data_IF_344336057876
#
_entry.id   IF_344336057876
#
_cell.length_a   1.000
_cell.length_b   1.000
_cell.length_c   1.000
_cell.angle_alpha   90.00
_cell.angle_beta   90.00
_cell.angle_gamma   90.00
#
_symmetry.space_group_name_H-M   'P 1'
#
loop_
_entity.id
_entity.type
_entity.pdbx_description
1 polymer ?
#
# COMPACT_ATOMS: atom_id res chain seq x y z
N UNK A 1 17.80 8.50 9.92
CA UNK A 1 17.93 9.37 11.49
C UNK A 1 19.46 9.36 11.37
N UNK A 2 20.34 10.31 12.22
CA UNK A 2 21.31 10.74 11.87
C UNK A 2 21.94 10.60 13.57
N UNK A 3 23.09 9.44 13.69
CA UNK A 3 23.13 9.73 15.33
C UNK A 3 24.33 10.60 15.57
N UNK A 4 25.09 11.44 16.28
CA UNK A 4 25.91 12.29 16.31
C UNK A 4 26.80 13.14 17.18
N UNK A 5 27.22 13.72 17.36
CA UNK A 5 27.71 14.99 18.47
C UNK A 5 27.37 16.30 18.39
N UNK A 6 26.39 16.62 19.08
CA UNK A 6 25.39 18.38 19.25
C UNK A 6 26.76 19.08 20.17
N UNK A 7 27.12 20.10 19.65
CA UNK A 7 27.68 20.82 20.35
C UNK A 7 26.48 22.05 21.16
N UNK A 8 26.84 22.76 22.41
CA UNK A 8 25.78 23.41 22.76
C UNK A 8 25.57 24.92 21.85
N UNK A 9 24.19 25.07 22.02
CA UNK A 9 23.73 25.98 21.47
C UNK A 9 24.50 27.56 21.98
N UNK A 10 24.50 28.49 21.28
CA UNK A 10 25.04 29.58 21.50
C UNK A 10 23.97 30.63 22.12
N UNK A 11 24.22 31.89 22.71
CA UNK A 11 23.20 32.62 23.31
C UNK A 11 22.37 33.29 22.16
N UNK A 12 22.47 33.14 20.89
CA UNK A 12 21.47 33.84 19.85
C UNK A 12 20.93 32.71 19.04
N UNK A 13 20.59 31.02 19.21
CA UNK A 13 20.64 29.98 18.65
C UNK A 13 19.40 29.32 19.43
N UNK A 14 18.70 28.98 18.36
CA UNK A 14 17.67 28.00 19.03
C UNK A 14 17.47 26.81 19.58
N UNK A 15 18.69 25.94 18.19
CA UNK A 15 19.28 25.01 19.00
C UNK A 15 20.72 24.53 18.68
N UNK A 16 20.84 23.63 19.48
CA UNK A 16 22.23 23.01 19.20
C UNK A 16 22.83 22.70 17.64
N UNK A 17 23.53 23.10 17.64
CA UNK A 17 23.76 22.58 16.01
C UNK A 17 24.58 21.15 15.88
N UNK A 18 24.48 20.40 14.98
CA UNK A 18 25.27 18.55 14.92
C UNK A 18 26.30 19.18 14.02
N UNK A 19 27.79 18.45 14.89
CA UNK A 19 28.48 19.55 14.27
C UNK A 19 29.81 17.99 13.99
N UNK A 20 29.57 16.90 14.25
CA UNK A 20 30.11 15.53 13.90
C UNK A 20 29.22 14.50 13.90
N UNK A 21 29.26 13.87 12.88
CA UNK A 21 27.89 12.53 12.40
C UNK A 21 28.94 11.22 12.90
N UNK A 22 28.34 10.41 13.60
CA UNK A 22 28.85 9.00 13.48
C UNK A 22 28.03 8.17 12.87
N UNK A 23 26.81 7.75 12.73
CA UNK A 23 26.04 7.34 12.04
C UNK A 23 24.65 8.13 11.32
N UNK A 24 24.40 7.06 10.02
CA UNK A 24 23.14 7.61 9.23
C UNK A 24 22.42 6.09 9.07
N UNK A 25 21.32 5.82 9.54
CA UNK A 25 19.97 5.17 9.62
C UNK A 25 20.57 4.08 10.14
N UNK A 26 21.56 3.63 10.65
CA UNK A 26 22.20 2.70 12.02
C UNK A 26 23.13 2.11 11.39
N UNK A 27 24.18 2.66 9.78
CA UNK A 27 25.47 2.91 9.21
C UNK A 27 26.38 3.49 9.06
N UNK A 28 27.51 2.97 9.57
CA UNK A 28 28.65 3.97 9.46
C UNK A 28 29.06 4.72 8.04
N UNK A 29 29.55 5.98 8.44
CA UNK A 29 29.78 7.18 7.40
C UNK A 29 30.11 5.98 5.87
N UNK A 30 31.07 4.98 6.07
CA UNK A 30 32.50 5.10 4.82
C UNK A 30 31.13 3.60 4.06
N UNK A 31 30.06 3.05 4.60
CA UNK A 31 29.59 2.08 4.27
C UNK A 31 27.64 3.13 3.73
N UNK A 32 27.77 4.36 3.99
CA UNK A 32 26.70 5.63 3.64
C UNK A 32 27.32 6.37 2.59
N UNK A 33 28.93 6.60 2.38
CA UNK A 33 29.47 7.11 1.33
C UNK A 33 29.48 6.09 0.38
N UNK A 34 29.03 5.08 0.00
CA UNK A 34 29.45 3.74 -0.79
C UNK A 34 28.25 3.70 -1.85
N UNK A 35 26.79 4.11 -0.88
CA UNK A 35 25.70 3.66 -1.34
C UNK A 35 24.96 4.45 -2.66
N UNK A 36 24.63 3.49 -3.47
CA UNK A 36 24.21 4.04 -4.81
C UNK A 36 22.98 5.59 -4.34
N UNK A 37 22.68 6.08 -5.39
CA UNK A 37 21.35 7.16 -5.33
C UNK A 37 20.47 6.20 -5.70
N UNK A 38 19.14 6.60 -4.73
CA UNK A 38 17.68 5.91 -5.67
C UNK A 38 17.38 5.40 -7.17
N UNK A 39 17.76 7.02 -7.59
CA UNK A 39 17.68 7.04 -9.13
C UNK A 39 18.47 6.55 -10.05
N UNK A 40 19.68 5.61 -9.42
CA UNK A 40 20.90 5.06 -10.69
C UNK A 40 20.63 3.45 -10.03
N UNK A 41 19.52 3.37 -9.11
CA UNK A 41 19.20 2.01 -9.13
C UNK A 41 17.81 1.25 -10.58
N UNK A 42 18.52 0.32 -10.62
CA UNK A 42 17.64 -0.54 -12.45
C UNK A 42 16.55 -1.30 -11.26
N UNK A 43 14.86 -0.47 -12.00
CA UNK A 43 13.89 -0.92 -11.39
C UNK A 43 13.31 -2.00 -12.37
N UNK A 44 13.28 -3.30 -11.75
CA UNK A 44 12.44 -4.79 -12.13
C UNK A 44 10.87 -4.64 -12.20
N UNK A 45 10.50 -5.53 -12.44
CA UNK A 45 9.03 -6.20 -11.74
C UNK A 45 9.21 -6.22 -10.65
N UNK A 46 7.79 -5.79 -9.91
CA UNK A 46 8.01 -7.24 -8.46
C UNK A 46 7.56 -8.80 -8.77
N UNK A 47 8.74 -9.59 -8.25
CA UNK A 47 9.13 -11.05 -8.53
C UNK A 47 9.21 -11.71 -7.35
N UNK A 48 9.12 -10.88 -6.23
CA UNK A 48 9.04 -11.58 -4.59
C UNK A 48 8.15 -11.30 -3.96
N UNK A 49 6.99 -12.84 -4.03
CA UNK A 49 5.90 -12.40 -3.04
C UNK A 49 5.88 -12.11 -1.64
N UNK A 50 5.13 -11.05 -1.32
CA UNK A 50 4.22 -10.82 0.09
C UNK A 50 3.69 -11.47 0.45
N UNK A 51 3.62 -12.67 1.50
CA UNK A 51 2.51 -13.77 1.44
C UNK A 51 1.99 -12.81 2.17
N UNK A 52 0.21 -13.11 2.71
CA UNK A 52 -0.22 -12.43 3.33
C UNK A 52 -0.99 -13.50 4.39
N UNK A 53 -1.23 -14.78 4.03
CA UNK A 53 -1.73 -15.72 4.52
C UNK A 53 -0.83 -15.76 6.11
N UNK A 54 -1.64 -16.21 7.18
CA UNK A 54 -1.30 -16.32 8.11
C UNK A 54 -1.60 -17.63 9.31
N UNK A 55 -1.11 -18.21 10.03
CA UNK A 55 -1.89 -19.23 10.82
C UNK A 55 -3.50 -18.16 11.74
N UNK A 56 -3.01 -17.26 11.82
CA UNK A 56 -4.82 -16.37 12.04
C UNK A 56 -6.26 -16.51 11.38
N UNK A 57 -5.62 -17.33 10.03
CA UNK A 57 -6.68 -17.06 8.97
C UNK A 57 -7.70 -16.22 8.70
N UNK A 58 -6.93 -15.54 8.39
CA UNK A 58 -7.85 -14.16 8.09
C UNK A 58 -8.06 -14.25 6.17
N UNK A 59 -9.99 -14.57 5.95
CA UNK A 59 -10.00 -14.76 4.79
C UNK A 59 -9.47 -13.68 3.84
N UNK A 60 -9.67 -12.88 4.15
CA UNK A 60 -9.57 -11.43 3.44
C UNK A 60 -8.23 -11.69 3.25
N UNK A 61 -6.59 -12.01 4.04
CA UNK A 61 -5.69 -12.04 3.04
C UNK A 61 -5.32 -12.92 3.15
N UNK A 62 -6.08 -14.06 2.73
CA UNK A 62 -5.80 -15.53 1.64
C UNK A 62 -6.86 -15.18 0.33
N UNK A 63 -7.84 -14.09 0.16
CA UNK A 63 -8.18 -13.86 -1.18
C UNK A 63 -7.40 -12.64 -1.44
N UNK A 64 -6.68 -11.93 -0.87
CA UNK A 64 -5.80 -11.08 -1.29
C UNK A 64 -4.41 -11.63 -2.11
N UNK A 65 -4.02 -12.69 -1.57
CA UNK A 65 -3.15 -13.43 -2.13
C UNK A 65 -3.23 -14.26 -3.14
N UNK A 66 -4.28 -15.01 -3.02
CA UNK A 66 -4.87 -15.52 -4.68
C UNK A 66 -5.69 -14.30 -5.81
N UNK A 67 -5.82 -13.83 -5.09
CA UNK A 67 -6.52 -12.20 -6.09
C UNK A 67 -6.12 -11.33 -6.77
N UNK A 68 -5.08 -10.65 -5.68
CA UNK A 68 -4.51 -9.46 -5.75
C UNK A 68 -3.12 -9.74 -5.45
N UNK A 69 -2.31 -10.87 -5.71
CA UNK A 69 -0.78 -10.99 -4.92
C UNK A 69 -0.32 -9.50 -4.63
N UNK A 70 0.52 -9.34 -3.49
CA UNK A 70 1.48 -8.22 -3.77
C UNK A 70 2.89 -8.82 -3.49
N UNK A 71 3.74 -7.97 -4.44
CA UNK A 71 5.14 -8.16 -4.45
C UNK A 71 6.04 -7.42 -4.06
N UNK A 72 7.21 -7.48 -3.61
CA UNK A 72 8.01 -6.45 -3.13
C UNK A 72 8.56 -5.26 -4.22
N UNK A 73 8.05 -4.39 -3.91
CA UNK A 73 8.01 -2.82 -4.96
C UNK A 73 7.14 -2.59 -5.97
N UNK A 74 6.01 -3.01 -5.18
CA UNK A 74 4.33 -3.16 -5.61
C UNK A 74 3.94 -1.88 -5.46
N UNK A 75 3.18 -1.10 -6.71
CA UNK A 75 2.25 -0.08 -6.70
C UNK A 75 0.89 -0.42 -6.46
N UNK A 76 0.77 -0.37 -5.13
CA UNK A 76 -0.96 -0.93 -5.01
C UNK A 76 -1.40 0.07 -4.74
N UNK A 77 -3.40 0.16 -4.90
CA UNK A 77 -3.88 0.58 -4.63
C UNK A 77 -4.85 -0.16 -3.76
N UNK A 78 -5.73 -0.01 -2.96
CA UNK A 78 -6.67 -0.24 -2.10
C UNK A 78 -7.79 0.67 -2.20
N UNK A 79 -8.97 0.59 -3.44
CA UNK A 79 -10.04 1.35 -3.47
C UNK A 79 -11.09 1.43 -2.63
N UNK A 80 -11.28 1.87 -2.07
CA UNK A 80 -12.41 2.39 -1.18
C UNK A 80 -13.75 2.86 -1.17
N UNK A 81 -14.77 2.69 -1.22
CA UNK A 81 -16.28 3.96 -0.87
C UNK A 81 -16.14 3.96 0.52
N UNK A 82 -16.56 4.65 1.00
CA UNK A 82 -16.73 4.64 3.08
C UNK A 82 -17.31 3.68 3.28
N UNK A 83 -16.81 3.50 4.92
CA UNK A 83 -17.28 2.11 5.35
C UNK A 83 -17.28 0.96 4.73
N UNK A 84 -16.36 -0.19 4.02
CA UNK A 84 -16.00 -0.67 3.48
C UNK A 84 -15.17 -1.31 3.95
N UNK A 85 -14.76 -1.19 5.35
CA UNK A 85 -13.00 -1.98 5.14
C UNK A 85 -12.47 -1.83 5.50
N UNK A 86 -11.93 -0.51 4.93
CA UNK A 86 -10.69 -0.26 4.29
C UNK A 86 -9.50 -0.08 5.66
N UNK A 87 -9.59 0.65 6.86
CA UNK A 87 -8.85 0.84 7.57
C UNK A 87 -8.32 -1.25 8.70
N UNK A 88 -9.85 -1.67 8.52
CA UNK A 88 -9.46 -3.50 9.04
C UNK A 88 -8.80 -4.05 7.88
N UNK A 89 -8.86 -3.68 6.78
CA UNK A 89 -8.15 -4.41 5.39
C UNK A 89 -6.71 -3.98 5.58
N UNK A 90 -5.99 -2.64 5.87
CA UNK A 90 -4.91 -1.82 5.86
C UNK A 90 -4.16 -2.64 6.86
N UNK A 91 -5.13 -2.59 8.34
CA UNK A 91 -4.60 -3.44 9.59
C UNK A 91 -4.09 -4.67 9.60
N UNK A 92 -4.72 -5.50 8.84
CA UNK A 92 -4.74 -6.91 8.74
C UNK A 92 -3.62 -6.88 7.78
N UNK A 93 -3.87 -6.52 6.55
CA UNK A 93 -2.15 -6.14 5.80
C UNK A 93 -0.86 -6.25 6.66
N UNK A 94 -1.05 -5.02 7.26
CA UNK A 94 -0.12 -4.29 8.27
C UNK A 94 0.54 -5.95 9.24
N UNK A 95 -0.23 -6.03 9.66
CA UNK A 95 0.05 -7.38 10.63
C UNK A 95 0.36 -8.57 9.72
N UNK A 96 0.24 -8.75 9.16
CA UNK A 96 0.79 -10.43 8.08
C UNK A 96 1.93 -9.70 7.54
N UNK A 97 2.03 -8.65 6.73
CA UNK A 97 3.60 -8.34 6.28
C UNK A 97 4.35 -8.88 7.50
N UNK A 98 4.28 -8.01 8.46
CA UNK A 98 5.52 -8.00 9.56
C UNK A 98 5.85 -9.26 10.55
N UNK A 99 4.47 -10.18 10.27
CA UNK A 99 4.60 -11.68 10.72
C UNK A 99 5.39 -12.44 9.80
N UNK A 100 5.08 -12.25 8.64
CA UNK A 100 5.67 -13.13 7.38
C UNK A 100 7.19 -12.39 7.13
N UNK A 101 7.10 -11.39 7.34
CA UNK A 101 8.86 -10.39 6.56
C UNK A 101 9.01 -9.65 7.67
N UNK A 102 9.85 -10.20 8.91
CA UNK A 102 9.99 -9.21 9.88
C UNK A 102 11.35 -8.89 9.86
N UNK A 103 11.73 -9.06 8.85
CA UNK A 103 12.66 -7.67 8.07
C UNK A 103 12.26 -6.77 7.86
N UNK A 104 11.27 -6.04 6.81
CA UNK A 104 10.66 -5.42 6.42
C UNK A 104 10.66 -4.51 7.06
N UNK A 105 10.95 -3.01 6.29
CA UNK A 105 10.24 -1.90 7.45
C UNK A 105 9.56 -1.23 6.91
N UNK A 106 8.66 -0.63 7.75
CA UNK A 106 7.00 -0.62 7.52
C UNK A 106 7.10 0.80 8.00
N UNK A 107 6.44 1.58 6.94
CA UNK A 107 6.23 2.81 7.38
C UNK A 107 4.24 3.33 6.76
N UNK A 108 3.99 3.37 8.26
CA UNK A 108 2.25 3.92 7.79
C UNK A 108 2.11 5.52 8.07
N UNK A 109 1.87 5.69 6.72
CA UNK A 109 1.51 7.37 6.37
C UNK A 109 0.02 7.83 6.37
N UNK A 110 -0.74 8.77 7.59
CA UNK A 110 -1.84 8.90 7.46
C UNK A 110 -2.13 10.20 7.55
N UNK A 111 -2.99 10.74 6.09
CA UNK A 111 -2.88 12.20 6.16
C UNK A 111 -4.20 12.40 6.17
N UNK A 112 -4.33 13.61 6.81
CA UNK A 112 -5.85 13.73 7.07
C UNK A 112 -6.81 13.14 7.56
N UNK A 113 -6.45 12.04 8.39
CA UNK A 113 -6.92 11.63 8.86
C UNK A 113 -7.31 11.46 10.67
N UNK A 114 -8.42 10.61 11.09
CA UNK A 114 -8.69 11.57 12.92
C UNK A 114 -8.34 10.91 14.01
N UNK A 115 -7.53 12.18 14.68
CA UNK A 115 -6.77 11.51 16.04
C UNK A 115 -7.04 9.94 16.26
N UNK A 116 -8.01 9.68 16.59
CA UNK A 116 -8.69 8.65 17.17
C UNK A 116 -8.34 7.24 16.15
N UNK A 117 -8.45 7.52 14.67
CA UNK A 117 -8.23 6.43 13.84
C UNK A 117 -6.40 6.29 14.17
N UNK A 118 -5.50 7.50 14.09
CA UNK A 118 -4.26 7.40 14.14
C UNK A 118 -3.83 6.96 15.80
N UNK A 119 -4.37 6.74 16.95
CA UNK A 119 -4.59 6.05 17.94
C UNK A 119 -4.56 4.44 17.58
N UNK A 120 -5.71 4.25 17.15
CA UNK A 120 -6.02 2.68 16.67
C UNK A 120 -5.21 2.03 15.83
N UNK A 121 -4.46 2.81 15.06
CA UNK A 121 -3.54 2.34 14.50
C UNK A 121 -2.49 1.72 14.80
N UNK A 122 -1.65 2.97 16.06
CA UNK A 122 -0.70 2.69 16.44
C UNK A 122 -0.62 1.72 17.92
N UNK A 123 -1.43 1.63 18.16
CA UNK A 123 -1.99 0.52 19.70
C UNK A 123 -2.10 -0.75 18.57
N UNK A 124 -2.78 -0.87 17.58
CA UNK A 124 -3.06 -2.22 16.48
C UNK A 124 -1.78 -2.58 16.02
N UNK A 125 -0.48 -1.93 15.76
CA UNK A 125 0.15 -2.17 14.72
C UNK A 125 1.42 -1.75 15.57
N UNK A 126 2.24 -2.49 15.88
CA UNK A 126 3.53 -2.36 17.03
C UNK A 126 4.74 -3.41 15.97
N UNK A 127 5.66 -2.85 16.45
CA UNK A 127 7.34 -3.64 16.12
C UNK A 127 8.74 -2.40 15.91
N UNK A 128 9.39 -3.11 15.98
CA UNK A 128 11.14 -2.21 16.05
C UNK A 128 11.38 -1.79 14.92
N UNK A 129 10.62 -2.27 13.76
CA UNK A 129 11.01 -1.76 12.42
C UNK A 129 9.30 -1.16 11.85
N UNK A 130 8.91 -0.69 12.70
CA UNK A 130 7.66 0.05 12.63
C UNK A 130 7.61 1.28 12.52
N UNK A 131 6.99 2.43 11.92
CA UNK A 131 6.99 3.98 12.35
C UNK A 131 5.48 4.09 11.47
N UNK A 132 4.74 4.76 12.31
CA UNK A 132 3.40 5.17 12.33
C UNK A 132 3.91 7.02 12.05
N UNK A 133 3.95 7.40 10.92
CA UNK A 133 3.60 9.25 11.10
C UNK A 133 2.53 9.64 10.35
N UNK A 134 1.75 10.35 10.70
CA UNK A 134 1.10 11.12 10.56
C UNK A 134 0.58 12.69 10.53
N UNK A 135 -0.01 13.27 9.65
CA UNK A 135 -0.74 14.73 10.28
C UNK A 135 -1.94 14.47 10.17
N UNK A 136 -3.04 15.17 10.69
CA UNK A 136 -4.50 14.98 11.56
C UNK A 136 -5.15 16.40 10.38
N UNK A 137 -6.37 15.66 10.89
CA UNK A 137 -7.48 16.99 9.71
C UNK A 137 -7.52 18.45 10.10
N UNK A 138 -7.16 18.49 11.44
CA UNK A 138 -6.56 19.81 12.22
C UNK A 138 -5.47 20.50 11.80
N UNK A 139 -4.58 20.05 11.04
CA UNK A 139 -3.40 20.36 10.25
C UNK A 139 -3.62 21.17 9.11
N UNK A 140 -2.61 22.12 8.61
CA UNK A 140 -2.49 22.90 7.24
C UNK A 140 -2.44 21.86 6.43
N UNK A 141 -3.01 22.12 5.10
CA UNK A 141 -2.27 21.11 4.24
C UNK A 141 -0.62 20.87 3.64
N UNK A 142 -0.01 22.34 4.42
CA UNK A 142 1.63 22.03 3.99
C UNK A 142 1.96 21.43 4.59
N UNK A 143 1.38 21.21 6.04
CA UNK A 143 1.94 19.95 6.50
C UNK A 143 1.68 18.68 6.48
N UNK A 144 0.90 18.49 5.71
CA UNK A 144 0.57 16.88 4.73
C UNK A 144 0.95 16.86 3.83
N UNK A 145 1.99 17.88 3.15
CA UNK A 145 2.51 17.74 2.02
C UNK A 145 4.35 17.42 2.78
N UNK A 146 4.36 18.76 3.61
CA UNK A 146 5.89 18.46 3.98
C UNK A 146 5.98 17.13 4.32
N UNK A 147 5.03 16.38 5.58
CA UNK A 147 5.34 14.98 5.96
C UNK A 147 5.48 13.89 4.90
N UNK A 148 4.57 14.00 3.60
CA UNK A 148 4.54 12.82 3.16
C UNK A 148 6.01 13.04 2.05
N UNK A 149 6.48 14.64 1.66
CA UNK A 149 7.99 14.28 0.96
C UNK A 149 9.17 14.09 2.07
N UNK A 150 8.77 14.04 3.87
CA UNK A 150 9.72 13.61 4.16
C UNK A 150 9.63 12.26 4.37
N UNK A 151 8.38 11.36 4.16
CA UNK A 151 8.28 9.77 4.38
C UNK A 151 9.22 9.03 3.07
N UNK A 152 9.13 9.70 1.87
CA UNK A 152 9.12 9.47 0.56
C UNK A 152 11.18 9.22 0.55
N UNK A 153 11.30 10.24 0.82
CA UNK A 153 12.86 10.61 1.09
C UNK A 153 13.23 9.55 2.23
N UNK A 154 12.75 9.51 3.56
CA UNK A 154 13.39 8.22 4.02
C UNK A 154 13.22 7.44 3.79
N UNK A 155 12.00 6.60 3.15
CA UNK A 155 11.60 5.82 2.55
C UNK A 155 12.96 4.86 1.33
N UNK A 156 13.56 5.91 0.42
CA UNK A 156 14.03 5.75 -0.37
C UNK A 156 15.68 6.10 -0.06
N UNK A 157 16.20 6.27 1.52
CA UNK A 157 17.62 6.48 1.78
C UNK A 157 17.42 4.87 2.77
N UNK A 158 16.37 4.36 2.76
CA UNK A 158 16.53 2.80 3.52
C UNK A 158 16.84 1.64 2.42
N UNK A 159 16.10 2.27 1.13
CA UNK A 159 16.24 1.13 0.11
C UNK A 159 17.50 1.69 -1.06
N UNK A 160 18.21 2.69 -0.55
CA UNK A 160 19.57 2.96 -0.71
C UNK A 160 20.72 1.89 0.13
N UNK A 161 20.42 1.45 0.99
CA UNK A 161 21.02 0.56 1.88
C UNK A 161 20.29 -0.77 1.63
N UNK A 162 19.88 -1.11 0.67
CA UNK A 162 19.28 -2.64 0.28
C UNK A 162 18.11 -3.33 1.46
N UNK A 163 17.75 -2.35 2.15
CA UNK A 163 16.19 -2.45 2.43
C UNK A 163 15.08 -2.78 1.99
N UNK A 164 14.14 -3.28 2.29
CA UNK A 164 12.92 -3.78 1.60
C UNK A 164 12.32 -2.55 2.85
N UNK A 165 11.02 -1.80 1.84
CA UNK A 165 10.45 -0.50 2.54
C UNK A 165 9.31 -1.26 2.34
N UNK A 166 7.58 -1.08 2.75
CA UNK A 166 6.76 -0.64 2.66
C UNK A 166 5.88 0.45 3.22
N UNK A 167 5.17 1.20 2.42
CA UNK A 167 4.84 2.42 3.00
C UNK A 167 3.17 1.97 2.69
N UNK A 168 2.10 2.44 4.11
CA UNK A 168 0.98 2.04 4.35
C UNK A 168 0.11 3.69 3.95
N UNK A 169 -0.39 3.89 2.76
CA UNK A 169 -0.40 5.23 2.62
C UNK A 169 -2.28 5.38 2.89
N UNK A 170 -2.52 6.13 3.69
CA UNK A 170 -4.03 6.28 3.91
C UNK A 170 -4.13 8.33 4.09
N UNK A 171 -4.45 8.55 2.85
CA UNK A 171 -5.23 7.71 1.56
C UNK A 171 -4.30 9.21 0.92
N UNK A 172 -3.65 8.38 -0.47
CA UNK A 172 -3.50 9.14 -1.80
C UNK A 172 -4.70 10.28 -1.94
N UNK A 173 -5.94 10.19 -1.98
CA UNK A 173 -6.75 11.15 -2.03
C UNK A 173 -6.60 12.02 -1.53
N UNK A 174 -6.57 12.50 -0.26
CA UNK A 174 -6.35 13.16 0.93
C UNK A 174 -4.67 14.12 0.55
N UNK A 175 -4.46 13.41 -0.01
CA UNK A 175 -2.91 13.50 -0.09
C UNK A 175 -2.36 14.42 -1.25
N UNK A 176 -3.66 14.05 -2.34
CA UNK A 176 -3.92 14.74 -3.92
C UNK A 176 -4.41 16.44 -3.26
N UNK A 177 -6.05 16.34 -1.98
CA UNK A 177 -6.67 17.12 -2.11
C UNK A 177 -5.31 18.29 -1.09
N UNK A 178 -4.25 18.20 -0.23
CA UNK A 178 -3.78 19.00 0.16
C UNK A 178 -2.39 19.36 -0.59
N UNK A 179 -1.87 18.47 -1.78
CA UNK A 179 -1.29 19.50 -2.99
C UNK A 179 -2.41 20.64 -3.64
N UNK A 180 -3.57 19.75 -3.92
CA UNK A 180 -4.66 20.98 -4.78
C UNK A 180 -4.79 22.21 -3.75
N UNK A 181 -4.72 22.31 -2.69
CA UNK A 181 -4.63 23.53 -1.91
C UNK A 181 -3.41 24.48 -1.53
N UNK A 182 -2.62 23.96 -2.23
CA UNK A 182 -1.35 24.09 -1.54
C UNK A 182 -0.42 24.96 -2.87
N UNK A 183 -0.66 23.76 -4.04
CA UNK A 183 0.00 24.03 -5.52
C UNK A 183 -0.31 25.73 -6.01
N UNK A 184 0.51 26.31 -6.96
CA UNK A 184 -0.17 27.71 -7.66
C UNK A 184 -0.75 26.86 -8.51
N UNK A 185 -1.90 27.79 -8.85
CA UNK A 185 -2.66 27.40 -10.14
C UNK A 185 -1.92 27.32 -11.56
N UNK A 186 -2.18 25.92 -12.12
CA UNK A 186 -1.71 25.80 -13.20
C UNK A 186 -2.54 26.73 -14.78
N UNK A 187 -3.44 27.47 -14.28
CA UNK A 187 -4.89 27.90 -14.97
C UNK A 187 -5.65 26.81 -15.67
N UNK A 188 -5.65 25.44 -15.68
CA UNK A 188 -6.46 24.57 -16.28
C UNK A 188 -6.92 23.62 -14.72
N UNK A 189 -7.61 22.70 -15.17
CA UNK A 189 -8.90 22.84 -14.18
C UNK A 189 -9.32 21.04 -14.66
N UNK A 190 -9.34 20.07 -14.11
CA UNK A 190 -9.87 18.74 -14.58
C UNK A 190 -11.40 18.87 -13.92
N UNK A 191 -12.03 17.56 -14.00
CA UNK A 191 -13.41 17.70 -13.50
C UNK A 191 -13.41 17.75 -11.76
N UNK A 192 -14.26 18.12 -10.86
CA UNK A 192 -14.28 18.52 -9.86
C UNK A 192 -12.73 19.61 -9.12
N UNK A 193 -12.66 20.04 -9.90
CA UNK A 193 -12.07 21.63 -9.68
C UNK A 193 -10.72 21.07 -8.90
N UNK A 194 -9.61 19.59 -9.43
CA UNK A 194 -9.05 19.11 -9.54
C UNK A 194 -7.94 19.77 -10.53
N UNK A 195 -6.74 20.87 -10.03
CA UNK A 195 -5.20 20.85 -10.70
C UNK A 195 -4.63 20.48 -11.05
N UNK A 196 -4.19 20.05 -12.80
CA UNK A 196 -2.83 18.57 -12.72
C UNK A 196 -2.10 19.35 -12.66
N UNK A 197 -1.40 20.33 -11.91
CA UNK A 197 -0.46 20.24 -11.38
C UNK A 197 -0.30 19.75 -9.88
N UNK A 198 -1.01 19.67 -9.38
CA UNK A 198 -1.21 19.18 -7.58
C UNK A 198 -1.04 17.70 -7.78
N UNK A 199 -1.16 17.06 -8.73
CA UNK A 199 -1.23 15.76 -9.32
C UNK A 199 0.34 15.15 -9.14
N UNK A 200 1.04 15.90 -9.69
CA UNK A 200 2.54 15.54 -10.25
C UNK A 200 3.36 15.07 -8.99
N UNK A 201 3.50 15.69 -7.56
CA UNK A 201 4.25 15.15 -6.52
C UNK A 201 3.18 13.71 -5.64
N UNK A 202 2.30 13.74 -5.75
CA UNK A 202 1.68 12.24 -5.48
C UNK A 202 2.08 11.43 -6.34
N UNK A 203 1.60 11.41 -7.85
CA UNK A 203 2.37 10.35 -8.57
C UNK A 203 3.76 10.35 -8.46
N UNK A 204 4.48 10.72 -8.16
CA UNK A 204 6.06 10.67 -7.95
C UNK A 204 5.90 9.96 -6.57
N UNK A 205 5.64 10.49 -5.67
CA UNK A 205 5.51 9.39 -4.61
C UNK A 205 4.79 8.01 -4.69
N UNK A 206 3.83 7.39 -5.08
CA UNK A 206 3.32 6.33 -5.84
C UNK A 206 4.46 5.83 -6.59
N UNK A 207 4.83 6.25 -7.43
CA UNK A 207 5.63 6.04 -8.81
C UNK A 207 6.93 5.79 -8.26
N UNK A 208 7.26 6.21 -7.08
CA UNK A 208 8.30 5.09 -6.75
C UNK A 208 9.22 4.51 -6.22
N UNK A 209 7.67 3.39 -5.67
CA UNK A 209 7.42 2.11 -5.70
C UNK A 209 8.10 1.13 -6.95
N UNK A 210 8.86 0.74 -6.62
CA UNK A 210 9.55 -0.41 -7.53
C UNK A 210 10.53 -1.55 -6.52
N UNK A 211 10.56 -2.58 -7.59
CA UNK A 211 11.62 -3.34 -6.79
C UNK A 211 13.19 -3.07 -7.55
N UNK A 212 14.13 -3.13 -7.10
CA UNK A 212 16.07 -2.70 -7.60
C UNK A 212 16.17 -4.34 -7.77
N UNK A 213 17.37 -4.14 -8.75
CA UNK A 213 17.78 -5.48 -9.46
C UNK A 213 19.25 -5.77 -8.66
N UNK A 214 19.73 -4.34 -7.59
CA UNK A 214 20.61 -4.48 -6.95
C UNK A 214 20.37 -4.73 -5.62
N UNK A 215 19.21 -4.96 -5.43
CA UNK A 215 18.78 -4.91 -3.76
C UNK A 215 18.02 -4.01 -3.23
N UNK A 216 17.26 -4.42 -2.45
CA UNK A 216 16.02 -3.43 -1.69
C UNK A 216 14.68 -3.56 -2.33
N UNK A 217 13.63 -2.49 -2.03
CA UNK A 217 12.52 -2.61 -2.56
C UNK A 217 11.90 -1.76 -1.82
N UNK A 218 11.21 -0.68 -2.79
CA UNK A 218 9.78 0.38 -2.31
C UNK A 218 8.39 -0.24 -2.45
N UNK A 219 8.14 -0.82 -1.76
CA UNK A 219 6.47 -1.22 -2.27
C UNK A 219 5.37 0.25 -1.36
N UNK A 220 4.65 0.37 -2.19
CA UNK A 220 3.55 1.29 -1.77
C UNK A 220 2.22 0.75 -1.84
N UNK A 221 1.30 0.66 -0.95
CA UNK A 221 -0.21 0.43 -0.75
C UNK A 221 -1.12 1.50 -0.34
N UNK A 222 -1.38 2.39 -1.85
CA UNK A 222 -1.72 3.36 -0.94
C UNK A 222 -4.27 3.22 -0.69
N UNK A 223 -4.14 3.63 -0.17
CA UNK A 223 -5.99 3.95 -0.28
C UNK A 223 -6.49 5.08 -0.76
N UNK A 224 -7.00 4.48 -1.98
CA UNK A 224 -8.12 5.48 -2.67
C UNK A 224 -9.48 5.73 -2.55
N UNK A 225 -9.82 6.87 -2.11
CA UNK A 225 -11.43 6.80 -1.97
C UNK A 225 -12.45 6.78 -3.26
N UNK A 226 -13.08 6.30 -3.10
CA UNK A 226 -14.08 6.27 -4.25
C UNK A 226 -15.45 6.66 -3.74
N UNK A 227 -16.76 6.91 -4.69
CA UNK A 227 -17.87 6.95 -4.49
C UNK A 227 -18.14 8.03 -2.97
N UNK A 228 -17.53 8.91 -2.61
CA UNK A 228 -17.74 10.40 -2.02
C UNK A 228 -19.08 10.82 -1.99
N UNK A 229 -19.05 11.06 -3.10
CA UNK A 229 -19.80 12.27 -3.80
C UNK A 229 -19.09 13.62 -4.02
N UNK A 230 -18.39 13.17 -4.32
CA UNK A 230 -17.29 14.14 -4.81
C UNK A 230 -16.47 13.91 -5.73
N UNK A 231 -16.71 14.60 -7.05
CA UNK A 231 -16.28 14.22 -8.35
C UNK A 231 -14.84 14.33 -8.18
N UNK A 232 -14.18 15.35 -7.45
CA UNK A 232 -12.95 15.01 -7.14
C UNK A 232 -11.88 13.86 -6.81
N UNK A 233 -12.67 13.18 -6.05
CA UNK A 233 -12.15 11.94 -5.46
C UNK A 233 -11.88 10.89 -6.84
N UNK A 234 -13.34 10.67 -7.22
CA UNK A 234 -13.19 10.32 -8.55
C UNK A 234 -12.28 10.24 -9.64
N UNK A 235 -11.86 11.26 -9.96
CA UNK A 235 -10.81 12.06 -10.85
C UNK A 235 -9.43 11.96 -10.49
N UNK A 236 -9.33 11.90 -8.92
CA UNK A 236 -7.89 11.44 -8.47
C UNK A 236 -7.43 9.65 -8.68
N UNK A 237 -8.69 9.08 -8.30
CA UNK A 237 -8.85 7.44 -8.13
C UNK A 237 -8.22 7.28 -9.85
N UNK A 238 -9.12 7.62 -10.77
CA UNK A 238 -8.96 7.53 -12.60
C UNK A 238 -7.22 7.87 -12.76
N UNK A 239 -6.71 8.89 -12.27
CA UNK A 239 -5.44 9.65 -12.25
C UNK A 239 -4.71 8.79 -12.01
N UNK A 240 -4.52 7.67 -11.19
CA UNK A 240 -3.59 6.83 -10.28
C UNK A 240 -3.88 5.72 -10.67
N UNK A 241 -4.96 4.88 -11.12
CA UNK A 241 -5.20 3.91 -11.72
C UNK A 241 -4.22 3.49 -12.44
N UNK A 242 -3.79 4.43 -13.69
CA UNK A 242 -2.52 4.34 -14.63
C UNK A 242 -1.43 3.96 -14.35
N UNK A 243 -0.96 4.74 -12.91
CA UNK A 243 0.33 4.78 -12.48
C UNK A 243 0.44 3.26 -11.66
N UNK A 244 -0.67 3.04 -11.50
CA UNK A 244 -0.54 1.44 -10.24
C UNK A 244 -0.41 0.42 -11.38
N UNK A 245 0.11 -0.75 -10.51
CA UNK A 245 0.01 -2.07 -11.04
C UNK A 245 -0.63 -3.10 -10.24
N UNK A 246 -1.43 -2.89 -9.22
CA UNK A 246 -2.26 -3.70 -8.10
C UNK A 246 -3.43 -2.44 -8.18
N UNK A 247 -4.61 -3.32 -7.81
CA UNK A 247 -5.79 -3.01 -7.21
C UNK A 247 -6.55 -4.32 -6.70
N UNK A 248 -7.07 -3.68 -5.41
CA UNK A 248 -7.78 -4.04 -4.27
C UNK A 248 -9.13 -3.18 -4.11
N UNK A 249 -9.98 -3.59 -5.03
CA UNK A 249 -11.59 -2.86 -4.96
C UNK A 249 -12.55 -3.60 -3.89
N UNK A 250 -12.76 -2.42 -3.12
CA UNK A 250 -14.16 -2.87 -2.12
C UNK A 250 -15.44 -2.42 -2.57
N UNK A 251 -16.36 -3.48 -2.22
CA UNK A 251 -17.56 -3.21 -3.11
C UNK A 251 -18.54 -1.82 -1.97
N UNK A 252 -19.16 -1.30 -1.81
CA UNK A 252 -20.40 -0.66 -0.81
C UNK A 252 -21.75 -1.31 -0.64
N UNK A 253 -21.90 -2.08 -1.97
CA UNK A 253 -23.38 -2.99 -1.57
C UNK A 253 -22.97 -4.38 -0.92
N UNK A 254 -21.51 -4.78 -0.88
CA UNK A 254 -21.37 -6.06 0.00
C UNK A 254 -21.58 -5.70 1.42
N UNK A 255 -20.32 -4.69 1.38
CA UNK A 255 -20.49 -3.91 3.15
C UNK A 255 -21.86 -3.70 3.58
N UNK A 256 -22.94 -3.22 3.03
CA UNK A 256 -24.38 -2.39 3.47
C UNK A 256 -24.72 -4.18 3.66
N UNK A 257 -24.85 -5.30 2.97
CA UNK A 257 -25.02 -6.58 3.11
C UNK A 257 -24.08 -7.47 4.17
N UNK A 258 -23.20 -7.01 4.80
CA UNK A 258 -22.60 -7.61 5.85
C UNK A 258 -21.94 -8.48 5.51
N UNK A 259 -21.52 -8.86 4.03
CA UNK A 259 -20.42 -9.20 3.55
C UNK A 259 -19.57 -8.77 3.62
N UNK A 260 -18.36 -9.64 4.39
CA UNK A 260 -16.90 -9.61 4.47
C UNK A 260 -16.04 -10.30 4.65
N UNK A 261 -14.74 -10.31 3.69
CA UNK A 261 -14.51 -8.93 3.16
C UNK A 261 -14.94 -8.48 1.90
N UNK A 262 -15.06 -7.55 2.23
CA UNK A 262 -16.19 -7.05 1.18
C UNK A 262 -15.25 -6.62 -0.34
N UNK A 263 -14.36 -7.07 -0.70
CA UNK A 263 -13.72 -6.85 -1.73
C UNK A 263 -14.11 -7.86 -3.24
N UNK A 264 -14.25 -6.85 -3.88
CA UNK A 264 -14.72 -7.09 -5.20
C UNK A 264 -13.75 -7.88 -6.51
N UNK A 265 -13.81 -9.45 -6.46
CA UNK A 265 -13.17 -10.08 -6.57
C UNK A 265 -12.98 -10.20 -8.20
N UNK A 266 -13.62 -9.61 -8.96
CA UNK A 266 -13.52 -9.43 -10.58
C UNK A 266 -13.12 -8.08 -10.81
N UNK A 267 -13.18 -6.72 -10.08
CA UNK A 267 -12.58 -5.82 -10.49
C UNK A 267 -11.26 -5.80 -9.48
N UNK A 268 -10.66 -6.57 -8.45
CA UNK A 268 -9.29 -6.27 -8.45
C UNK A 268 -8.06 -7.60 -9.33
N UNK A 269 -6.97 -7.09 -8.89
CA UNK A 269 -6.00 -7.81 -9.58
C UNK A 269 -4.67 -7.07 -9.63
N UNK A 270 -3.77 -8.11 -9.87
CA UNK A 270 -2.46 -7.27 -9.86
C UNK A 270 -1.91 -7.48 -11.52
N UNK A 271 -0.83 -6.92 -12.03
CA UNK A 271 -0.20 -6.79 -13.07
C UNK A 271 0.95 -7.78 -12.91
N UNK A 272 0.81 -8.81 -14.16
CA UNK A 272 2.14 -9.58 -14.09
C UNK A 272 1.38 -10.56 -12.69
N UNK A 273 1.11 -10.91 -12.68
CA UNK A 273 0.62 -11.79 -11.28
C UNK A 273 1.23 -12.99 -11.52
N UNK A 274 1.81 -13.94 -12.53
CA UNK A 274 2.35 -14.92 -13.43
C UNK A 274 3.81 -14.30 -12.83
N UNK A 275 4.32 -13.40 -12.03
CA UNK A 275 6.12 -13.81 -11.87
C UNK A 275 5.61 -13.85 -10.19
N UNK A 276 4.22 -13.82 -9.80
CA UNK A 276 4.11 -13.47 -8.13
C UNK A 276 3.26 -15.09 -7.50
N UNK A 277 2.32 -15.84 -8.51
CA UNK A 277 1.85 -16.40 -8.49
C UNK A 277 2.38 -17.97 -8.67
N UNK A 278 2.58 -19.33 -8.34
CA UNK A 278 2.71 -20.83 -8.38
C UNK A 278 1.76 -20.83 -9.78
N UNK A 279 2.19 -21.94 -10.79
CA UNK A 279 1.15 -22.60 -11.62
C UNK A 279 0.17 -22.94 -11.14
N UNK A 280 0.07 -23.46 -10.16
CA UNK A 280 -1.34 -23.81 -9.18
C UNK A 280 -2.12 -22.72 -8.70
N UNK A 281 -1.40 -21.88 -8.08
CA UNK A 281 -2.25 -20.83 -8.10
C UNK A 281 -2.68 -19.89 -8.77
N UNK A 282 -2.10 -19.65 -10.08
CA UNK A 282 -2.67 -18.70 -11.30
C UNK A 282 -3.74 -19.33 -11.83
N UNK A 283 -3.34 -20.82 -12.02
CA UNK A 283 -4.67 -21.76 -12.77
C UNK A 283 -5.70 -21.30 -11.72
N UNK A 284 -6.01 -21.99 -10.49
CA UNK A 284 -6.81 -21.24 -9.45
C UNK A 284 -7.62 -20.21 -9.68
N UNK A 285 -6.78 -18.83 -9.65
CA UNK A 285 -7.23 -17.28 -9.97
C UNK A 285 -7.96 -17.32 -11.05
N UNK A 286 -7.24 -18.15 -12.50
CA UNK A 286 -8.43 -18.09 -13.60
C UNK A 286 -9.17 -18.86 -13.49
N UNK A 287 -9.59 -20.05 -12.99
CA UNK A 287 -11.18 -20.48 -12.35
C UNK A 287 -12.09 -19.67 -12.15
N UNK A 288 -11.25 -19.55 -11.02
CA UNK A 288 -11.81 -18.60 -9.91
C UNK A 288 -13.24 -17.10 -10.72
N UNK A 289 -12.20 -16.75 -11.74
CA UNK A 289 -12.53 -15.66 -12.47
C UNK A 289 -13.24 -16.05 -13.39
N UNK A 290 -13.25 -17.07 -14.10
CA UNK A 290 -14.00 -17.32 -14.96
C UNK A 290 -15.44 -18.03 -14.36
N UNK A 291 -15.08 -18.68 -13.58
CA UNK A 291 -16.44 -19.22 -13.05
C UNK A 291 -17.40 -17.73 -12.30
N UNK A 292 -16.98 -16.82 -12.19
CA UNK A 292 -17.24 -15.84 -11.50
C UNK A 292 -18.18 -14.43 -13.04
N UNK A 293 -17.71 -15.01 -14.14
CA UNK A 293 -18.15 -14.28 -14.73
C UNK A 293 -19.59 -14.53 -15.27
N UNK A 294 -20.18 -13.39 -15.84
CA UNK A 294 -21.48 -13.74 -15.49
C UNK A 294 -22.77 -14.61 -14.32
N UNK A 295 -21.85 -14.14 -13.07
CA UNK A 295 -22.72 -14.25 -11.44
C UNK A 295 -23.24 -12.59 -11.57
N UNK A 296 -24.11 -12.22 -10.85
CA UNK A 296 -23.69 -11.26 -10.01
C UNK A 296 -22.93 -10.78 -8.81
N UNK A 297 -22.08 -9.74 -8.75
CA UNK A 297 -21.40 -9.76 -7.89
C UNK A 297 -21.58 -10.58 -6.27
N UNK A 298 -22.85 -9.98 -6.12
CA UNK A 298 -22.75 -10.55 -4.49
C UNK A 298 -22.67 -12.07 -4.61
N UNK A 299 -23.79 -12.40 -5.45
CA UNK A 299 -24.00 -13.94 -5.59
C UNK A 299 -22.16 -14.94 -5.77
N UNK A 300 -21.24 -14.25 -6.34
CA UNK A 300 -19.73 -14.73 -6.84
C UNK A 300 -18.84 -14.51 -5.22
N UNK A 301 -19.18 -13.85 -4.94
CA UNK A 301 -18.77 -13.48 -3.67
C UNK A 301 -18.95 -14.16 -2.32
N UNK A 302 -19.93 -14.72 -2.43
CA UNK A 302 -20.99 -15.33 -1.34
C UNK A 302 -20.09 -16.68 -1.93
N UNK A 303 -20.56 -17.23 -2.94
CA UNK A 303 -19.78 -18.68 -3.39
C UNK A 303 -18.14 -18.72 -3.17
N UNK A 304 -17.16 -17.55 -3.44
CA UNK A 304 -16.42 -17.72 -2.76
C UNK A 304 -15.70 -18.40 -1.26
N UNK A 305 -16.61 -16.92 -0.88
CA UNK A 305 -16.36 -17.18 0.88
C UNK A 305 -16.46 -18.43 1.13
N UNK A 306 -17.61 -18.97 0.93
CA UNK A 306 -18.09 -20.21 1.26
C UNK A 306 -17.16 -21.46 0.79
N UNK A 307 -15.96 -21.27 -0.34
CA UNK A 307 -15.24 -22.06 -0.46
C UNK A 307 -13.57 -21.92 0.36
N UNK A 308 -13.62 -20.42 0.88
CA UNK A 308 -12.56 -19.98 1.49
C UNK A 308 -12.71 -20.69 2.93
N UNK A 309 -14.36 -20.99 3.31
CA UNK A 309 -14.07 -21.04 4.75
C UNK A 309 -14.77 -22.92 4.93
N UNK A 310 -14.47 -23.36 3.58
CA UNK A 310 -14.46 -24.81 4.04
C UNK A 310 -12.76 -25.09 4.05
N UNK A 311 -11.81 -24.32 3.52
CA UNK A 311 -10.75 -24.76 3.72
C UNK A 311 -10.10 -24.02 4.52
N UNK A 312 -8.66 -24.36 5.47
CA UNK A 312 -8.25 -23.95 6.13
C UNK A 312 -6.49 -23.19 5.89
N UNK A 313 -6.47 -23.41 4.53
CA UNK A 313 -4.87 -22.93 3.58
C UNK A 313 -5.72 -22.34 2.27
N UNK A 314 -5.25 -21.46 1.77
CA UNK A 314 -4.47 -21.68 0.02
C UNK A 314 -4.08 -22.63 -0.56
N UNK A 315 -3.37 -23.51 0.02
CA UNK A 315 -2.93 -24.54 -0.79
C UNK A 315 -4.16 -25.80 -0.77
N UNK A 316 -4.71 -25.87 0.32
CA UNK A 316 -6.24 -26.31 0.38
C UNK A 316 -7.34 -26.33 -0.45
N UNK A 317 -7.30 -24.80 -0.91
CA UNK A 317 -8.34 -24.18 -1.45
C UNK A 317 -7.53 -24.54 -2.78
N UNK A 318 -6.71 -24.10 -3.54
CA UNK A 318 -6.03 -24.60 -4.59
C UNK A 318 -6.63 -26.17 -5.16
N UNK A 319 -6.15 -26.94 -4.19
CA UNK A 319 -6.54 -28.50 -4.61
C UNK A 319 -7.75 -28.75 -4.90
N UNK A 320 -9.08 -27.61 -3.82
CA UNK A 320 -10.53 -28.22 -4.16
C UNK A 320 -10.95 -27.34 -5.60
N UNK A 321 -10.27 -26.33 -6.11
CA UNK A 321 -10.49 -25.64 -6.90
C UNK A 321 -9.80 -26.37 -8.11
N UNK A 322 -8.99 -26.82 -8.33
CA UNK A 322 -8.33 -27.81 -9.33
C UNK A 322 -9.33 -29.11 -9.73
N UNK A 323 -10.22 -29.32 -8.70
CA UNK A 323 -10.69 -30.76 -8.56
C UNK A 323 -12.06 -30.72 -9.57
N UNK A 324 -12.36 -29.05 -9.68
CA UNK A 324 -13.66 -28.53 -10.11
C UNK A 324 -13.77 -28.56 -11.70
N UNK A 325 -12.16 -28.17 -12.37
CA UNK A 325 -12.06 -28.19 -13.54
C UNK A 325 -12.11 -29.57 -14.01
N UNK A 326 -11.55 -31.13 -13.12
CA UNK A 326 -11.52 -32.11 -13.83
C UNK A 326 -13.06 -32.59 -13.90
N UNK A 327 -13.66 -32.31 -13.21
CA UNK A 327 -15.28 -32.86 -13.38
C UNK A 327 -15.84 -32.05 -14.54
N UNK A 328 -15.66 -30.83 -15.24
CA UNK A 328 -16.13 -30.27 -16.38
C UNK A 328 -15.80 -30.57 -17.43
N UNK A 329 -14.71 -31.38 -17.65
CA UNK A 329 -13.95 -31.64 -18.36
C UNK A 329 -14.20 -32.98 -19.18
N UNK A 330 -15.11 -33.65 -18.61
CA UNK A 330 -16.22 -35.17 -18.03
C UNK A 330 -16.78 -34.79 -18.69
#
# INVERSE_FOLDING_TARGET
FVTGRVREKRENEKFGALYYVDMVNGETLDKVLQRPNFEELTPIFPNERLHLETDGHSTAMRIVDIVSPIGKGQRGMIVSPPKAGKTTLLKETAKAVLKNNPEMEMIILLIDERPEEVTDIKEAIQGDNVEVIYSTFDELPEHHKRVSEMVIERAKRLVEHGKDVIILLDSITRLARAYNMTVPPSGRTLSGGLDPAALHMPKRFFGAARNMREGGSLTVLATALVNTGSKMDDVVYEEFKGTGNMELVLDRKLSEKRIFPAIDITQSGTRREDLLLSADELGASYIIRKEMNGMRKEDAVEQILNLFARTKSNEEFIEKVGKIRTNYNR
#
